data_IF_704012087379
#
_entry.id   IF_704012087379
#
_cell.length_a   1.000
_cell.length_b   1.000
_cell.length_c   1.000
_cell.angle_alpha   90.00
_cell.angle_beta   90.00
_cell.angle_gamma   90.00
#
_symmetry.space_group_name_H-M   'P 1'
#
loop_
_entity.id
_entity.type
_entity.pdbx_description
1 polymer ?
#
# COMPACT_ATOMS: atom_id res chain seq x y z
N UNK A 1 11.20 -19.24 -6.95
CA UNK A 1 10.08 -19.01 -6.07
C UNK A 1 9.87 -17.79 -5.79
N UNK A 2 9.15 -17.13 -6.46
CA UNK A 2 9.21 -15.94 -5.83
C UNK A 2 7.27 -15.95 -5.08
N UNK A 3 7.85 -15.47 -3.72
CA UNK A 3 6.94 -15.57 -2.32
C UNK A 3 5.49 -15.26 -3.21
N UNK A 4 4.31 -16.17 -3.14
CA UNK A 4 2.66 -16.26 -3.46
C UNK A 4 1.95 -14.61 -2.67
N UNK A 5 2.79 -14.68 -1.76
CA UNK A 5 2.48 -13.18 -0.50
C UNK A 5 2.81 -11.82 -0.86
N UNK A 6 4.42 -11.83 -1.79
CA UNK A 6 4.71 -10.67 -1.72
C UNK A 6 4.18 -9.70 -3.28
N UNK A 7 4.16 -8.50 -2.88
CA UNK A 7 3.19 -8.04 -3.99
C UNK A 7 3.88 -6.11 -4.22
N UNK A 8 3.63 -5.54 -5.27
CA UNK A 8 4.16 -4.15 -5.28
C UNK A 8 3.65 -3.09 -6.54
N UNK A 9 2.97 -2.43 -5.30
CA UNK A 9 2.61 -1.14 -6.20
C UNK A 9 3.65 -0.10 -7.24
N UNK A 10 3.85 0.20 -7.68
CA UNK A 10 4.67 1.16 -8.63
C UNK A 10 3.90 2.38 -9.13
N UNK A 11 4.18 3.57 -9.43
CA UNK A 11 3.26 4.37 -9.43
C UNK A 11 4.42 5.92 -9.87
N UNK A 12 4.18 6.45 -11.52
CA UNK A 12 4.83 7.62 -10.99
C UNK A 12 4.44 8.86 -10.71
N UNK A 13 5.27 9.62 -10.04
CA UNK A 13 5.11 10.67 -8.41
C UNK A 13 6.03 11.70 -9.26
N UNK A 14 6.97 12.07 -10.11
CA UNK A 14 7.92 12.62 -10.55
C UNK A 14 7.25 13.93 -10.74
N UNK A 15 8.21 15.16 -9.92
CA UNK A 15 7.58 16.26 -9.66
C UNK A 15 7.29 16.58 -7.91
N UNK A 16 6.96 15.48 -7.78
CA UNK A 16 6.50 15.74 -5.69
C UNK A 16 7.66 15.02 -5.23
N UNK A 17 8.44 15.91 -4.18
CA UNK A 17 9.06 15.83 -3.03
C UNK A 17 8.93 14.31 -2.03
N UNK A 18 9.58 13.91 -1.65
CA UNK A 18 8.68 12.77 -0.55
C UNK A 18 7.63 13.56 0.59
N UNK A 19 7.86 14.48 1.63
CA UNK A 19 7.50 15.29 2.57
C UNK A 19 5.62 15.94 1.34
N UNK A 20 6.22 16.39 0.09
CA UNK A 20 4.73 15.88 -0.12
C UNK A 20 3.33 14.98 -0.65
N UNK A 21 4.32 13.73 -0.68
CA UNK A 21 3.37 12.82 -0.76
C UNK A 21 3.08 11.79 0.93
N UNK A 22 1.52 11.44 1.26
CA UNK A 22 1.11 11.11 1.88
C UNK A 22 -0.02 9.61 1.58
N UNK A 23 1.01 8.86 2.49
CA UNK A 23 0.43 6.82 2.32
C UNK A 23 -0.09 6.99 3.70
N UNK A 24 -1.53 6.97 3.45
CA UNK A 24 -2.65 5.82 4.50
C UNK A 24 -3.13 4.90 4.12
N UNK A 25 -3.03 4.12 5.11
CA UNK A 25 -3.97 2.56 4.72
C UNK A 25 -4.72 2.79 5.80
N UNK A 26 -6.14 2.29 5.63
CA UNK A 26 -7.60 2.52 6.50
C UNK A 26 -8.23 0.92 5.76
N UNK A 27 -7.54 0.13 6.71
CA UNK A 27 -8.56 -1.62 6.21
C UNK A 27 -8.10 -1.73 5.12
N UNK A 28 -8.90 -2.23 4.23
CA UNK A 28 -8.35 -2.71 2.88
C UNK A 28 -8.12 -1.75 1.83
N UNK A 29 -8.11 -0.40 2.30
CA UNK A 29 -7.54 0.73 1.43
C UNK A 29 -6.12 1.39 1.55
N UNK A 30 -5.44 1.58 0.81
CA UNK A 30 -4.00 2.28 0.58
C UNK A 30 -4.82 3.45 0.00
N UNK A 31 -4.49 4.26 0.42
CA UNK A 31 -4.77 6.03 -0.30
C UNK A 31 -3.65 6.44 -0.19
N UNK A 32 -3.05 7.25 -1.39
CA UNK A 32 -2.30 7.53 -1.76
C UNK A 32 -2.02 8.99 -2.59
N UNK A 33 -1.63 9.94 -1.30
CA UNK A 33 -2.06 11.31 -1.92
C UNK A 33 -0.57 12.56 -2.40
N UNK A 34 -0.59 13.17 -3.30
CA UNK A 34 0.36 14.23 -3.04
C UNK A 34 -0.54 15.73 -3.13
N UNK A 35 0.36 16.14 -2.63
CA UNK A 35 -0.02 17.99 -2.20
C UNK A 35 1.03 18.58 -2.09
N UNK A 36 0.63 19.70 -2.77
CA UNK A 36 2.01 20.74 -2.98
C UNK A 36 1.93 21.65 -2.17
N UNK A 37 2.72 22.34 -1.72
CA UNK A 37 3.18 22.86 -0.58
C UNK A 37 2.71 24.40 -1.61
N UNK A 38 1.75 25.93 -1.37
CA UNK A 38 1.62 26.81 -2.10
C UNK A 38 2.87 27.48 -2.03
N UNK A 39 3.75 27.36 -3.36
CA UNK A 39 5.06 28.03 -3.56
C UNK A 39 4.56 29.91 -4.04
N UNK A 40 5.57 30.40 -3.53
CA UNK A 40 5.15 31.95 -3.25
C UNK A 40 5.62 32.17 -4.98
N UNK A 41 4.10 33.09 -5.56
CA UNK A 41 4.25 33.52 -6.78
C UNK A 41 5.60 33.12 -7.44
N UNK A 42 5.88 32.61 -8.46
CA UNK A 42 6.90 31.90 -9.14
C UNK A 42 6.60 32.44 -10.98
N UNK A 43 7.10 33.36 -11.52
CA UNK A 43 6.98 33.76 -12.95
C UNK A 43 7.36 32.82 -13.15
N UNK A 44 6.82 31.70 -13.96
CA UNK A 44 7.43 31.16 -15.03
C UNK A 44 7.06 31.35 -16.53
N UNK A 45 8.47 31.57 -17.42
CA UNK A 45 8.39 31.83 -18.78
C UNK A 45 7.84 30.63 -19.52
N UNK A 46 7.42 29.06 -19.61
CA UNK A 46 6.92 28.31 -19.94
C UNK A 46 6.85 27.10 -18.91
N UNK A 47 5.70 26.38 -18.88
CA UNK A 47 5.29 25.29 -17.92
C UNK A 47 5.23 24.53 -18.71
N UNK A 48 6.06 23.96 -19.32
CA UNK A 48 5.06 22.30 -20.23
C UNK A 48 4.40 21.18 -19.23
N UNK A 49 4.00 20.91 -18.06
CA UNK A 49 3.58 20.20 -17.24
C UNK A 49 2.65 20.96 -16.06
N UNK A 50 1.48 21.15 -15.53
CA UNK A 50 1.62 21.34 -14.25
C UNK A 50 0.94 20.47 -13.52
N UNK A 51 2.31 20.35 -12.38
CA UNK A 51 2.06 19.19 -11.60
C UNK A 51 0.63 19.82 -10.49
N UNK A 52 -0.22 18.96 -10.81
CA UNK A 52 -1.46 19.24 -9.73
C UNK A 52 -1.58 18.13 -8.78
N UNK A 53 -1.89 18.35 -7.80
CA UNK A 53 -2.39 17.69 -5.96
C UNK A 53 -3.49 16.41 -6.74
N UNK A 54 -3.31 15.26 -6.74
CA UNK A 54 -3.73 14.08 -6.57
C UNK A 54 -4.17 12.91 -5.45
N UNK A 55 -5.16 12.24 -5.57
CA UNK A 55 -5.10 11.06 -4.86
C UNK A 55 -5.67 9.69 -5.61
N UNK A 56 -5.29 8.89 -5.04
CA UNK A 56 -5.33 7.55 -5.28
C UNK A 56 -5.56 6.42 -4.15
N UNK A 57 -6.39 5.82 -4.77
CA UNK A 57 -6.84 4.58 -3.96
C UNK A 57 -6.59 3.49 -4.56
N UNK A 58 -6.44 2.79 -3.86
CA UNK A 58 -6.26 0.77 -4.17
C UNK A 58 -6.96 0.33 -3.16
N UNK A 59 -7.76 -0.55 -3.66
CA UNK A 59 -8.22 -1.42 -2.88
C UNK A 59 -7.38 -2.94 -2.66
N UNK A 60 -6.94 -2.89 -1.34
CA UNK A 60 -5.96 -3.96 -0.89
C UNK A 60 -7.16 -5.06 -1.39
N UNK A 61 -6.55 -6.84 -1.36
CA UNK A 61 -6.92 -7.47 -1.30
C UNK A 61 -7.04 -7.81 0.62
N UNK A 62 -8.12 -8.95 1.38
CA UNK A 62 -7.99 -9.30 2.92
C UNK A 62 -6.32 -9.95 3.00
N UNK A 63 -6.15 -9.08 4.11
CA UNK A 63 -4.97 -9.78 5.11
C UNK A 63 -3.77 -9.30 4.08
N UNK A 64 -3.87 -7.83 3.49
CA UNK A 64 -2.81 -7.87 2.61
C UNK A 64 -2.49 -6.49 3.19
N UNK A 65 -1.39 -6.02 3.75
CA UNK A 65 -0.43 -4.72 4.70
C UNK A 65 0.04 -3.92 3.84
N UNK A 66 0.10 -3.06 4.05
CA UNK A 66 1.54 -2.37 3.55
C UNK A 66 2.91 -2.58 4.41
N UNK A 67 4.15 -3.37 4.12
CA UNK A 67 5.42 -3.73 4.49
C UNK A 67 7.04 -1.81 4.39
N UNK A 68 6.57 -1.36 3.45
CA UNK A 68 7.59 -0.46 3.38
C UNK A 68 6.95 0.29 2.17
N UNK A 69 7.75 1.88 1.90
CA UNK A 69 7.21 2.43 0.85
C UNK A 69 9.01 2.79 0.25
N UNK A 70 9.33 2.90 -0.65
CA UNK A 70 10.51 4.15 -1.30
C UNK A 70 10.25 4.83 -2.68
N UNK A 71 11.35 5.87 -2.95
CA UNK A 71 10.88 6.61 -4.28
C UNK A 71 12.15 6.30 -5.00
N UNK A 72 12.46 6.52 -6.06
CA UNK A 72 13.15 5.88 -6.81
C UNK A 72 13.43 6.76 -8.21
N UNK A 73 13.70 7.76 -9.24
CA UNK A 73 14.03 7.96 -10.64
C UNK A 73 12.55 8.64 -11.06
N UNK A 74 11.32 9.48 -9.81
CA UNK A 74 10.21 9.89 -9.82
C UNK A 74 9.09 8.64 -9.87
N UNK A 75 9.37 7.39 -9.56
CA UNK A 75 8.81 6.38 -9.16
C UNK A 75 8.44 6.27 -7.41
N UNK A 76 7.46 6.18 -7.25
CA UNK A 76 7.06 5.45 -5.85
C UNK A 76 6.61 4.30 -5.96
N UNK A 77 7.47 2.92 -5.17
CA UNK A 77 7.26 1.60 -4.86
C UNK A 77 6.92 1.56 -3.73
N UNK A 78 5.15 0.82 -3.31
CA UNK A 78 4.85 0.76 -2.20
C UNK A 78 5.18 -0.86 -1.79
N UNK A 79 5.63 -1.69 -1.00
CA UNK A 79 5.67 -3.16 -1.17
C UNK A 79 4.59 -3.37 -0.61
N UNK A 80 3.69 -4.60 -0.68
CA UNK A 80 2.88 -5.26 -0.07
C UNK A 80 2.50 -6.20 0.70
N UNK A 81 2.45 -7.44 1.43
CA UNK A 81 2.47 -8.58 2.00
C UNK A 81 1.71 -8.98 2.15
N UNK A 82 1.34 -10.49 2.19
CA UNK A 82 -0.08 -10.93 2.19
C UNK A 82 0.02 -11.54 4.04
N UNK A 83 -0.68 -11.45 4.63
CA UNK A 83 0.00 -12.30 6.02
C UNK A 83 -1.52 -13.09 6.37
N UNK A 84 -1.61 -14.32 5.82
CA UNK A 84 -2.97 -15.32 6.11
C UNK A 84 -2.59 -15.93 7.86
N UNK A 85 -3.70 -15.18 8.75
CA UNK A 85 -3.40 -15.54 9.94
C UNK A 85 -3.38 -17.21 10.35
N UNK A 86 -2.76 -17.92 11.14
CA UNK A 86 -2.38 -19.12 11.43
C UNK A 86 -3.83 -19.78 12.37
N UNK A 87 -4.68 -18.93 12.35
CA UNK A 87 -5.69 -19.48 12.71
C UNK A 87 -6.57 -20.25 11.65
N UNK A 88 -6.22 -19.53 10.62
CA UNK A 88 -7.36 -19.34 9.13
C UNK A 88 -6.28 -21.31 8.33
N UNK A 89 -5.53 -21.14 9.07
CA UNK A 89 -4.88 -22.44 8.44
C UNK A 89 -6.13 -24.09 8.23
N UNK A 90 -6.13 -24.43 7.63
CA UNK A 90 -7.01 -25.48 7.49
C UNK A 90 -6.39 -26.75 8.44
N UNK A 91 -7.47 -27.05 9.62
CA UNK A 91 -7.32 -27.78 11.09
C UNK A 91 -8.02 -28.76 10.47
N UNK A 92 -7.47 -30.17 10.35
CA UNK A 92 -7.92 -31.59 10.48
C UNK A 92 -9.37 -31.72 11.71
N UNK A 93 -10.08 -32.03 11.54
CA UNK A 93 -11.41 -32.75 11.84
C UNK A 93 -11.37 -33.86 12.29
N UNK A 94 -11.54 -34.50 13.19
CA UNK A 94 -11.41 -35.90 13.58
C UNK A 94 -12.36 -36.33 13.84
N UNK A 95 -13.01 -37.62 12.50
CA UNK A 95 -14.28 -37.80 12.38
C UNK A 95 -14.45 -38.73 13.42
N UNK A 96 -15.80 -39.00 14.50
CA UNK A 96 -16.14 -40.15 16.03
C UNK A 96 -14.92 -39.44 17.18
N UNK A 97 -15.07 -37.67 17.18
CA UNK A 97 -14.44 -37.68 18.53
C UNK A 97 -14.74 -38.12 19.85
N UNK A 98 -14.51 -38.83 20.33
CA UNK A 98 -14.37 -39.90 22.06
C UNK A 98 -12.86 -39.14 22.35
N UNK A 99 -13.45 -38.35 23.22
CA UNK A 99 -12.47 -37.56 24.19
C UNK A 99 -11.79 -36.36 23.99
N UNK A 100 -12.38 -35.08 24.71
CA UNK A 100 -12.38 -34.92 26.36
C UNK A 100 -13.20 -33.46 26.57
N UNK A 101 -14.16 -33.74 26.83
CA UNK A 101 -14.86 -32.36 28.27
C UNK A 101 -14.55 -33.41 29.64
N UNK A 102 -13.10 -33.09 29.60
CA UNK A 102 -12.88 -33.00 31.17
C UNK A 102 -11.98 -32.07 31.98
N UNK A 103 -12.57 -31.14 33.02
CA UNK A 103 -11.60 -30.17 33.35
C UNK A 103 -12.34 -28.91 33.16
#
# INVERSE_FOLDING_TARGET
>A
QKDENNYRITMAVAGFAEEQLDLTQKDNMLIVKGERKPEAEKTYVYQGIAERDFERKFQLADYVKVVGASMENGLLHIDLEREIPEAMQPRKIAINGNSLLEG
#
